data_IF_151139045057
#
_entry.id   IF_151139045057
#
_cell.length_a   1.000
_cell.length_b   1.000
_cell.length_c   1.000
_cell.angle_alpha   90.00
_cell.angle_beta   90.00
_cell.angle_gamma   90.00
#
_symmetry.space_group_name_H-M   'P 1'
#
loop_
_entity.id
_entity.type
_entity.pdbx_description
1 polymer ?
#
# COMPACT_ATOMS: atom_id res chain seq x y z
N UNK A 1 2.54 30.32 -54.56
CA UNK A 1 3.67 31.78 -55.17
C UNK A 1 4.37 31.49 -53.71
N UNK A 2 5.54 31.24 -53.85
CA UNK A 2 6.58 31.16 -53.16
C UNK A 2 6.78 30.78 -50.90
N UNK A 3 7.46 29.47 -51.06
CA UNK A 3 8.79 29.47 -50.31
C UNK A 3 8.92 29.77 -49.08
N UNK A 4 9.76 29.34 -48.18
CA UNK A 4 9.74 28.89 -47.11
C UNK A 4 11.60 29.76 -46.52
N UNK A 5 11.76 30.33 -45.38
CA UNK A 5 12.84 30.39 -44.60
C UNK A 5 13.27 29.76 -43.61
N UNK A 6 14.96 29.90 -43.40
CA UNK A 6 15.74 28.87 -42.34
C UNK A 6 16.72 29.48 -41.30
N UNK A 7 17.12 28.88 -40.96
CA UNK A 7 18.37 28.74 -40.03
C UNK A 7 18.25 29.61 -38.94
N UNK A 8 18.82 30.06 -37.75
CA UNK A 8 20.38 29.61 -37.37
C UNK A 8 20.83 28.39 -36.17
N UNK A 9 21.43 28.15 -36.23
CA UNK A 9 22.47 27.25 -35.31
C UNK A 9 23.57 27.88 -33.92
N UNK A 10 23.59 27.00 -32.69
CA UNK A 10 25.30 27.01 -32.44
C UNK A 10 25.30 27.86 -30.60
N UNK A 11 25.80 26.72 -29.74
CA UNK A 11 26.50 25.71 -29.69
C UNK A 11 26.67 25.67 -28.00
N UNK A 12 26.82 23.83 -27.54
CA UNK A 12 27.91 23.59 -26.46
C UNK A 12 27.70 23.97 -24.92
N UNK A 13 27.11 22.60 -24.34
CA UNK A 13 28.11 22.30 -23.07
C UNK A 13 28.33 21.21 -22.68
N UNK A 14 28.96 20.19 -22.11
CA UNK A 14 28.96 18.97 -22.15
C UNK A 14 29.38 19.37 -20.25
N UNK A 15 29.04 18.05 -19.57
CA UNK A 15 29.91 17.76 -18.06
C UNK A 15 29.43 16.39 -17.57
N UNK A 16 30.67 15.66 -17.90
CA UNK A 16 30.38 14.56 -16.92
C UNK A 16 30.42 14.25 -15.79
N UNK A 17 29.79 14.04 -14.98
CA UNK A 17 29.98 14.09 -13.37
C UNK A 17 31.53 12.88 -12.91
N UNK A 18 32.45 13.11 -12.29
CA UNK A 18 33.36 12.79 -11.66
C UNK A 18 33.25 11.17 -10.82
N UNK A 19 34.56 10.66 -10.83
CA UNK A 19 34.19 8.96 -10.37
C UNK A 19 35.18 9.08 -9.00
N UNK A 20 34.13 7.84 -8.66
CA UNK A 20 34.74 6.98 -7.35
C UNK A 20 34.97 7.74 -6.04
N UNK A 21 33.81 7.42 -4.86
CA UNK A 21 33.78 7.55 -3.37
C UNK A 21 34.10 5.73 -3.06
N UNK A 22 34.78 5.24 -2.03
CA UNK A 22 34.96 4.11 -1.73
C UNK A 22 34.59 4.35 -0.49
N UNK A 23 33.04 3.63 0.13
CA UNK A 23 32.41 4.01 1.45
C UNK A 23 33.27 2.47 2.50
N UNK A 24 33.36 2.97 3.68
CA UNK A 24 34.34 2.11 4.41
C UNK A 24 32.93 1.31 4.84
N UNK A 25 33.22 0.05 5.09
CA UNK A 25 32.35 -1.40 5.06
C UNK A 25 32.89 -1.84 6.55
N UNK A 26 32.36 -2.49 7.05
CA UNK A 26 32.43 -3.68 8.39
C UNK A 26 31.75 -4.61 8.48
N UNK A 27 32.23 -5.67 8.54
CA UNK A 27 31.49 -7.56 8.93
C UNK A 27 30.96 -7.29 10.14
N UNK A 28 29.48 -8.10 10.00
CA UNK A 28 29.35 -8.82 11.11
C UNK A 28 29.04 -9.98 11.18
N UNK A 29 28.53 -10.96 11.94
CA UNK A 29 28.27 -12.35 11.44
C UNK A 29 26.70 -12.51 12.42
N UNK A 30 25.89 -12.73 11.75
CA UNK A 30 24.49 -13.11 12.98
C UNK A 30 24.13 -14.30 12.09
N UNK A 31 24.44 -15.54 13.26
CA UNK A 31 23.58 -17.15 12.94
C UNK A 31 22.35 -17.21 14.23
N UNK A 32 22.27 -18.99 14.05
CA UNK A 32 21.80 -19.34 15.23
C UNK A 32 22.17 -20.80 14.99
N UNK A 33 22.12 -21.39 16.22
CA UNK A 33 22.18 -23.19 16.60
C UNK A 33 20.88 -23.25 17.04
N UNK A 34 20.98 -24.47 17.11
CA UNK A 34 19.65 -25.19 17.45
C UNK A 34 19.24 -26.65 17.68
N UNK A 35 18.58 -27.18 18.88
CA UNK A 35 18.56 -28.37 19.62
C UNK A 35 17.14 -28.78 19.45
N UNK A 36 16.79 -30.06 18.97
CA UNK A 36 15.38 -30.20 18.59
C UNK A 36 14.87 -30.91 20.45
N UNK A 37 13.59 -30.32 20.43
CA UNK A 37 13.42 -30.68 21.96
C UNK A 37 12.37 -32.16 21.51
N UNK A 38 12.50 -33.02 22.43
CA UNK A 38 11.44 -33.94 22.46
C UNK A 38 10.19 -33.83 23.72
N UNK A 39 9.09 -33.21 23.58
CA UNK A 39 7.85 -33.28 24.21
C UNK A 39 6.95 -32.34 23.56
N UNK A 40 5.77 -33.65 23.43
CA UNK A 40 4.53 -33.49 23.93
C UNK A 40 3.68 -31.76 23.91
N UNK A 41 4.16 -30.79 24.21
CA UNK A 41 3.90 -29.87 24.86
C UNK A 41 2.81 -29.04 23.10
N UNK A 42 3.24 -29.22 21.92
CA UNK A 42 3.00 -28.93 20.86
C UNK A 42 2.75 -30.10 20.17
N UNK A 43 1.56 -30.13 19.81
CA UNK A 43 0.67 -31.79 19.56
C UNK A 43 0.84 -31.92 17.90
N UNK A 44 1.48 -30.80 17.41
CA UNK A 44 1.78 -31.07 15.42
C UNK A 44 2.55 -30.33 15.07
N UNK A 45 3.56 -29.83 15.79
CA UNK A 45 4.75 -29.18 15.74
C UNK A 45 5.80 -29.16 16.36
N UNK A 46 7.33 -29.07 15.44
CA UNK A 46 8.50 -29.33 15.99
C UNK A 46 8.92 -28.32 17.22
N UNK A 47 9.07 -28.47 17.95
CA UNK A 47 10.02 -27.07 18.91
C UNK A 47 11.61 -27.28 18.89
N UNK A 48 11.59 -26.60 19.00
CA UNK A 48 13.51 -26.08 19.03
C UNK A 48 14.13 -25.44 20.04
N UNK A 49 14.81 -25.73 20.86
CA UNK A 49 15.68 -24.37 21.74
C UNK A 49 16.97 -23.93 20.95
N UNK A 50 16.48 -22.89 20.78
CA UNK A 50 17.25 -21.91 19.37
C UNK A 50 18.65 -21.09 20.67
N UNK A 51 19.28 -20.77 19.64
CA UNK A 51 20.22 -20.06 20.45
C UNK A 51 20.69 -18.95 18.83
N UNK A 52 20.46 -17.81 19.48
CA UNK A 52 20.53 -16.94 18.09
C UNK A 52 21.70 -15.77 18.47
N UNK A 53 22.94 -15.72 17.59
CA UNK A 53 23.80 -14.53 17.85
C UNK A 53 24.47 -13.59 16.84
N UNK A 54 25.11 -12.63 17.26
CA UNK A 54 24.97 -11.50 16.63
C UNK A 54 26.81 -11.15 17.22
N UNK A 55 28.11 -11.33 16.05
CA UNK A 55 28.93 -11.16 16.18
C UNK A 55 29.88 -10.27 15.47
N UNK A 56 30.67 -9.24 15.55
CA UNK A 56 31.55 -8.53 14.42
C UNK A 56 32.93 -9.31 14.53
N UNK A 57 32.77 -9.26 13.33
CA UNK A 57 34.00 -10.46 12.76
C UNK A 57 35.20 -8.70 12.41
N UNK A 58 35.31 -7.72 12.24
CA UNK A 58 36.38 -6.82 12.13
C UNK A 58 36.66 -6.25 13.96
N UNK A 59 37.76 -6.48 13.85
CA UNK A 59 38.13 -5.42 15.01
C UNK A 59 38.26 -4.02 15.15
N UNK A 60 37.72 -3.25 13.92
CA UNK A 60 37.48 -2.28 14.09
C UNK A 60 36.29 -1.65 13.97
N UNK A 61 35.39 -2.92 14.74
CA UNK A 61 34.22 -2.03 14.81
C UNK A 61 33.74 -2.80 16.59
N UNK A 62 32.90 -2.02 17.26
CA UNK A 62 31.92 -3.16 18.73
C UNK A 62 31.04 -3.00 18.78
N UNK A 63 30.24 -3.72 19.13
CA UNK A 63 28.68 -3.43 19.35
C UNK A 63 28.71 -2.82 21.06
N UNK A 64 27.71 -2.17 20.93
CA UNK A 64 27.37 -1.39 22.72
C UNK A 64 26.25 -1.97 23.14
N UNK A 65 25.36 -2.57 22.01
CA UNK A 65 23.84 -2.73 22.06
C UNK A 65 23.26 -3.95 21.06
N UNK A 66 22.42 -5.07 21.40
CA UNK A 66 21.97 -6.13 20.27
C UNK A 66 20.70 -6.19 21.02
N UNK A 67 19.52 -5.60 19.91
CA UNK A 67 18.10 -6.06 20.30
C UNK A 67 17.52 -7.00 19.55
N UNK A 68 17.57 -7.72 19.45
CA UNK A 68 16.38 -9.11 18.95
C UNK A 68 15.15 -8.80 19.33
N UNK A 69 14.52 -8.77 18.20
CA UNK A 69 13.01 -9.00 17.78
C UNK A 69 12.54 -10.17 17.57
N UNK A 70 12.14 -11.04 18.07
CA UNK A 70 11.75 -12.35 17.69
C UNK A 70 10.17 -11.91 17.06
N UNK A 71 9.85 -13.46 16.65
CA UNK A 71 8.33 -13.05 16.62
C UNK A 71 7.05 -13.31 17.68
N UNK A 72 5.94 -12.33 17.31
CA UNK A 72 5.01 -12.29 18.71
C UNK A 72 4.44 -13.61 19.91
N UNK A 73 4.96 -14.86 19.40
CA UNK A 73 4.82 -15.65 19.61
C UNK A 73 5.76 -16.31 20.41
N UNK A 74 6.77 -15.63 20.86
CA UNK A 74 7.59 -16.19 21.88
C UNK A 74 7.42 -15.18 22.68
N UNK A 75 7.96 -15.59 24.51
CA UNK A 75 7.69 -14.76 25.16
C UNK A 75 8.80 -14.12 25.42
N UNK A 76 8.10 -12.73 25.69
CA UNK A 76 9.19 -11.79 25.42
C UNK A 76 9.95 -11.63 23.99
N UNK A 77 8.94 -10.94 22.95
CA UNK A 77 9.46 -10.98 21.27
C UNK A 77 10.20 -9.75 20.97
N UNK A 78 10.72 -9.08 22.00
CA UNK A 78 12.09 -7.71 21.97
C UNK A 78 13.07 -8.21 23.34
N UNK A 79 14.05 -8.25 23.20
CA UNK A 79 15.13 -8.52 24.34
C UNK A 79 16.19 -7.69 23.59
N UNK A 80 16.75 -6.97 24.45
CA UNK A 80 17.91 -6.16 24.98
C UNK A 80 19.00 -6.74 25.23
N UNK A 81 20.13 -6.60 24.70
CA UNK A 81 21.53 -6.96 25.44
C UNK A 81 22.84 -6.67 25.54
N UNK A 82 23.31 -5.90 26.35
CA UNK A 82 24.17 -4.86 26.52
C UNK A 82 25.49 -5.10 26.59
N UNK A 83 25.55 -6.29 26.62
CA UNK A 83 27.00 -6.41 27.09
C UNK A 83 27.34 -8.16 26.02
N UNK A 84 28.56 -7.85 25.81
CA UNK A 84 29.17 -9.14 24.72
C UNK A 84 28.97 -10.98 26.07
N UNK A 85 29.06 -11.90 25.44
CA UNK A 85 28.32 -11.95 23.98
C UNK A 85 27.05 -11.55 24.13
N UNK A 86 26.56 -11.15 23.02
CA UNK A 86 24.96 -11.25 22.32
C UNK A 86 24.81 -12.03 21.96
N UNK A 87 24.38 -13.33 22.54
CA UNK A 87 23.79 -14.67 22.43
C UNK A 87 22.19 -14.32 23.17
N UNK A 88 21.16 -14.67 22.44
CA UNK A 88 19.80 -15.04 23.07
C UNK A 88 19.19 -16.52 22.79
N UNK A 89 19.08 -17.00 23.91
CA UNK A 89 18.72 -18.53 24.25
C UNK A 89 17.20 -18.59 23.93
N UNK A 90 16.21 -19.25 23.37
CA UNK A 90 14.43 -19.09 23.39
C UNK A 90 14.18 -20.79 22.98
N UNK A 91 13.22 -20.77 23.30
CA UNK A 91 12.30 -21.69 23.17
C UNK A 91 11.33 -21.24 22.10
N UNK A 92 11.09 -22.36 21.32
CA UNK A 92 10.18 -21.87 20.09
C UNK A 92 9.67 -23.00 19.17
N UNK A 93 8.60 -23.17 18.39
CA UNK A 93 8.05 -23.87 17.13
C UNK A 93 8.56 -23.07 15.91
N UNK A 94 9.15 -24.35 14.94
CA UNK A 94 9.33 -23.72 13.62
C UNK A 94 10.50 -22.60 13.46
N UNK A 95 10.78 -22.19 12.53
CA UNK A 95 11.44 -21.06 11.50
C UNK A 95 10.95 -19.69 11.76
N UNK A 96 11.59 -18.73 12.37
CA UNK A 96 10.83 -17.28 11.91
C UNK A 96 11.77 -16.18 11.79
N UNK A 97 11.86 -15.29 11.24
CA UNK A 97 12.69 -13.97 10.69
C UNK A 97 12.64 -13.16 12.36
N UNK A 98 13.80 -13.01 12.78
CA UNK A 98 14.65 -12.25 13.90
C UNK A 98 15.19 -11.25 13.04
N UNK A 99 14.68 -9.95 13.57
CA UNK A 99 15.54 -8.26 13.34
C UNK A 99 16.44 -8.22 14.18
N UNK A 100 17.71 -8.27 14.12
CA UNK A 100 18.80 -7.96 14.87
C UNK A 100 19.23 -6.39 14.95
N UNK A 101 18.79 -5.65 15.70
CA UNK A 101 19.09 -4.07 15.59
C UNK A 101 20.76 -4.23 16.51
N UNK A 102 21.24 -3.30 15.94
CA UNK A 102 22.85 -3.63 16.61
C UNK A 102 23.59 -1.84 16.42
N UNK A 103 23.80 -1.80 17.88
CA UNK A 103 24.69 -0.31 17.76
C UNK A 103 26.22 -0.53 17.85
N UNK A 104 26.27 -0.40 16.64
CA UNK A 104 28.10 -0.11 16.39
C UNK A 104 28.94 0.92 16.58
N UNK A 105 29.83 0.60 17.46
CA UNK A 105 30.47 2.02 18.27
C UNK A 105 31.45 2.25 17.15
N UNK A 106 31.66 2.85 16.56
CA UNK A 106 32.44 3.76 15.52
C UNK A 106 33.87 3.81 16.18
N UNK A 107 35.58 3.64 16.00
CA UNK A 107 36.62 3.45 16.24
C UNK A 107 36.62 5.27 16.61
N UNK A 108 37.39 5.52 17.77
CA UNK A 108 37.57 7.30 18.13
C UNK A 108 36.60 8.36 17.87
N UNK A 109 34.88 7.89 17.69
CA UNK A 109 34.33 9.26 17.66
C UNK A 109 33.34 9.12 18.94
N UNK A 110 33.43 8.00 19.79
CA UNK A 110 32.20 7.66 20.58
C UNK A 110 30.72 7.75 20.30
N UNK A 111 30.69 7.76 18.78
CA UNK A 111 29.39 7.77 18.01
C UNK A 111 28.95 6.00 17.47
N UNK A 112 27.69 5.92 18.01
CA UNK A 112 27.09 4.84 17.36
C UNK A 112 26.11 5.01 16.73
N UNK A 113 26.26 3.72 15.33
CA UNK A 113 25.47 3.51 14.11
C UNK A 113 24.86 2.74 14.05
N UNK A 114 23.41 2.70 14.51
CA UNK A 114 22.08 1.68 14.70
C UNK A 114 22.04 1.18 13.18
N UNK A 115 22.27 -0.46 13.08
CA UNK A 115 22.27 -1.19 11.86
C UNK A 115 20.84 -2.06 12.23
N UNK A 116 20.02 -2.70 11.42
CA UNK A 116 19.12 -3.21 11.75
C UNK A 116 19.34 -4.11 10.43
N UNK A 117 19.34 -5.46 10.86
CA UNK A 117 19.51 -6.81 9.87
C UNK A 117 18.67 -7.90 10.29
N UNK A 118 18.31 -8.36 8.89
CA UNK A 118 17.06 -9.51 8.93
C UNK A 118 17.84 -10.89 9.36
N UNK A 119 17.47 -11.68 10.05
CA UNK A 119 18.03 -13.21 10.30
C UNK A 119 16.84 -14.38 10.43
N UNK A 120 16.90 -15.45 9.04
CA UNK A 120 15.94 -16.07 9.31
C UNK A 120 16.16 -17.37 10.27
N UNK A 121 15.85 -17.61 11.15
CA UNK A 121 15.97 -18.81 12.30
C UNK A 121 16.19 -20.62 10.87
N UNK A 122 17.29 -21.04 11.26
CA UNK A 122 17.09 -22.14 10.09
C UNK A 122 17.26 -23.49 11.06
N UNK A 123 16.77 -24.60 10.55
CA UNK A 123 16.98 -25.99 11.04
C UNK A 123 17.55 -26.62 10.64
N UNK A 124 18.20 -26.51 9.35
CA UNK A 124 18.67 -27.21 8.27
C UNK A 124 20.39 -27.93 8.73
N UNK A 125 21.59 -26.82 9.78
CA UNK A 125 22.46 -27.29 9.91
C UNK A 125 22.64 -26.62 10.95
N UNK A 126 24.23 -27.51 12.08
CA UNK A 126 23.32 -27.12 13.21
C UNK A 126 24.01 -25.98 13.67
N UNK A 127 24.74 -25.20 12.96
CA UNK A 127 25.27 -23.31 12.93
C UNK A 127 24.63 -22.97 11.87
N UNK A 128 23.67 -21.86 11.68
CA UNK A 128 23.48 -21.36 10.12
C UNK A 128 23.97 -20.28 10.51
N UNK A 129 24.71 -19.73 9.25
CA UNK A 129 25.14 -17.95 9.80
C UNK A 129 25.22 -17.08 8.70
N UNK A 130 25.30 -16.21 8.52
CA UNK A 130 25.26 -15.37 7.49
C UNK A 130 26.12 -13.98 7.71
N UNK A 131 27.40 -13.97 7.00
CA UNK A 131 28.26 -11.86 7.28
C UNK A 131 27.46 -10.95 6.70
N UNK A 132 27.65 -9.97 7.13
CA UNK A 132 26.38 -8.56 6.59
C UNK A 132 27.86 -7.43 6.27
N UNK A 133 27.48 -6.96 5.62
CA UNK A 133 28.91 -5.86 5.88
C UNK A 133 27.56 -4.92 6.05
N UNK A 134 27.95 -3.93 6.95
CA UNK A 134 27.77 -2.50 7.53
C UNK A 134 28.45 -0.99 6.65
N UNK A 135 27.67 -0.42 6.06
CA UNK A 135 28.00 0.95 5.47
C UNK A 135 28.14 1.79 6.51
N UNK A 136 29.30 2.40 6.61
CA UNK A 136 29.76 3.36 7.57
C UNK A 136 29.55 5.04 7.64
N UNK A 137 28.50 5.81 7.75
CA UNK A 137 28.51 7.27 7.34
C UNK A 137 29.70 7.69 7.45
N UNK A 138 29.79 9.03 6.38
CA UNK A 138 31.06 10.01 6.11
C UNK A 138 30.46 11.61 6.28
N UNK A 139 30.85 12.29 6.91
CA UNK A 139 30.13 13.68 7.34
C UNK A 139 30.18 14.64 6.36
N UNK A 140 29.02 14.86 5.85
CA UNK A 140 28.51 16.61 5.75
C UNK A 140 27.56 16.92 4.90
N UNK A 141 26.65 17.88 6.28
CA UNK A 141 25.70 19.12 5.85
C UNK A 141 24.35 19.37 4.91
N UNK A 142 23.43 20.24 5.42
CA UNK A 142 22.40 20.71 4.87
C UNK A 142 22.18 22.03 4.42
N UNK A 143 21.30 21.95 3.72
CA UNK A 143 20.12 23.48 3.34
C UNK A 143 18.79 23.56 2.60
N UNK A 144 17.78 24.46 2.82
CA UNK A 144 16.51 24.50 2.72
C UNK A 144 15.65 25.02 1.81
N UNK A 145 14.53 25.34 1.43
CA UNK A 145 13.66 26.46 1.36
C UNK A 145 12.83 26.19 -0.15
N UNK A 146 11.73 26.83 0.03
CA UNK A 146 10.17 27.24 0.18
C UNK A 146 9.36 27.67 -0.87
N UNK A 147 7.81 27.76 -0.80
CA UNK A 147 6.55 27.75 -1.42
C UNK A 147 6.01 29.04 -2.25
N UNK A 148 5.30 28.91 -3.20
CA UNK A 148 4.60 29.92 -3.70
C UNK A 148 2.63 29.80 -4.13
N UNK A 149 1.64 30.33 -4.05
CA UNK A 149 0.23 30.54 -4.42
C UNK A 149 -0.27 31.16 -5.43
N UNK A 150 -1.44 30.91 -5.81
CA UNK A 150 -3.22 31.39 -5.82
C UNK A 150 -4.14 31.33 -7.13
N UNK A 151 -5.20 31.48 -7.09
CA UNK A 151 -6.70 31.55 -7.31
C UNK A 151 -7.28 31.24 -8.89
N UNK A 152 -8.40 31.27 -8.59
CA UNK A 152 -9.57 31.04 -9.81
C UNK A 152 -11.23 31.70 -9.90
N UNK A 153 -11.84 31.15 -10.71
CA UNK A 153 -12.88 31.98 -11.41
C UNK A 153 -14.26 31.32 -12.29
N UNK A 154 -15.42 31.38 -12.01
CA UNK A 154 -16.62 30.24 -12.32
C UNK A 154 -17.36 30.70 -13.63
N UNK A 155 -18.06 29.90 -14.29
CA UNK A 155 -18.72 30.03 -15.18
C UNK A 155 -19.67 29.02 -15.70
N UNK A 156 -21.16 28.52 -15.60
CA UNK A 156 -22.36 27.78 -16.09
C UNK A 156 -22.71 27.52 -17.12
N UNK A 157 -22.93 26.15 -17.77
CA UNK A 157 -23.73 25.94 -18.99
C UNK A 157 -24.62 24.69 -18.86
N UNK A 158 -26.14 24.92 -19.89
CA UNK A 158 -27.22 24.16 -20.10
C UNK A 158 -27.37 23.20 -20.39
N UNK A 159 -28.36 21.89 -20.02
CA UNK A 159 -28.47 20.27 -20.33
C UNK A 159 -29.27 19.84 -21.64
N UNK A 160 -28.83 20.49 -22.64
CA UNK A 160 -29.45 19.17 -23.95
C UNK A 160 -28.87 18.82 -24.68
N UNK A 161 -27.46 18.06 -24.31
CA UNK A 161 -26.69 17.50 -25.04
C UNK A 161 -26.32 15.87 -24.56
N UNK A 162 -27.71 14.91 -24.84
CA UNK A 162 -26.99 13.27 -24.24
C UNK A 162 -27.47 12.55 -25.55
N UNK A 163 -26.18 12.06 -26.49
CA UNK A 163 -26.13 10.94 -26.59
C UNK A 163 -24.73 11.00 -27.84
N UNK A 164 -23.97 9.92 -27.69
CA UNK A 164 -22.71 9.89 -28.62
C UNK A 164 -21.94 11.25 -28.16
N UNK A 165 -20.34 10.37 -28.18
CA UNK A 165 -19.68 11.41 -27.73
C UNK A 165 -19.52 11.88 -26.16
N UNK A 166 -19.81 11.45 -25.29
CA UNK A 166 -19.33 11.83 -23.88
C UNK A 166 -17.99 12.55 -23.94
N UNK A 167 -17.51 14.02 -24.26
CA UNK A 167 -16.42 14.94 -24.52
C UNK A 167 -16.60 15.39 -22.68
N UNK A 168 -15.77 15.04 -22.09
CA UNK A 168 -15.29 14.90 -20.67
C UNK A 168 -15.30 16.52 -19.74
N UNK A 169 -15.75 17.67 -21.04
CA UNK A 169 -15.68 19.19 -20.39
C UNK A 169 -16.90 19.63 -19.94
N UNK A 170 -18.29 19.25 -20.07
CA UNK A 170 -19.32 19.78 -19.69
C UNK A 170 -20.19 19.32 -18.92
N UNK A 171 -19.30 18.22 -17.84
CA UNK A 171 -20.49 17.61 -16.61
C UNK A 171 -19.99 18.65 -15.46
N UNK A 172 -21.60 19.51 -15.82
CA UNK A 172 -22.05 20.27 -14.43
C UNK A 172 -21.32 20.22 -12.97
N UNK A 173 -20.77 18.37 -12.50
CA UNK A 173 -19.97 18.68 -11.30
C UNK A 173 -18.61 18.40 -11.55
N UNK A 174 -18.14 18.56 -12.67
CA UNK A 174 -16.56 18.85 -12.84
C UNK A 174 -16.18 20.19 -12.40
N UNK A 175 -16.21 21.10 -11.14
CA UNK A 175 -15.36 22.00 -10.81
C UNK A 175 -13.66 20.80 -11.06
N UNK A 176 -13.39 21.41 -12.15
CA UNK A 176 -11.75 21.30 -13.16
C UNK A 176 -10.87 22.00 -11.83
N UNK A 177 -11.35 22.67 -10.81
CA UNK A 177 -10.49 23.10 -9.81
C UNK A 177 -11.19 22.94 -8.11
N UNK A 178 -10.69 21.05 -8.30
CA UNK A 178 -10.48 20.99 -7.51
C UNK A 178 -9.33 20.35 -6.87
N UNK A 179 -8.17 20.95 -7.23
CA UNK A 179 -7.02 21.14 -6.74
C UNK A 179 -7.02 22.47 -6.02
N UNK A 180 -6.83 22.51 -4.19
CA UNK A 180 -6.84 23.68 -3.42
C UNK A 180 -6.05 24.76 -4.64
N UNK A 181 -6.44 25.90 -4.23
CA UNK A 181 -6.23 27.33 -4.92
C UNK A 181 -4.23 27.54 -5.26
N UNK A 182 -3.76 26.05 -4.83
CA UNK A 182 -2.23 26.19 -4.48
C UNK A 182 -1.80 25.34 -5.24
N UNK A 183 -2.13 24.25 -6.07
CA UNK A 183 -1.93 22.90 -6.40
C UNK A 183 -1.33 21.78 -5.55
N UNK A 184 -1.35 22.28 -3.98
CA UNK A 184 -0.60 21.05 -3.02
C UNK A 184 -1.70 19.99 -2.87
N UNK A 185 -1.33 18.95 -2.68
CA UNK A 185 -2.48 17.91 -1.56
C UNK A 185 -2.23 18.49 -0.30
N UNK A 186 -3.75 18.99 -0.08
CA UNK A 186 -4.02 18.52 1.23
C UNK A 186 -4.13 17.94 2.06
N UNK A 187 -3.11 17.66 2.53
CA UNK A 187 -2.74 16.15 3.23
C UNK A 187 -3.26 16.11 4.97
N UNK A 188 -3.75 17.33 5.80
CA UNK A 188 -4.06 17.23 6.40
C UNK A 188 -5.28 16.12 7.01
N UNK A 189 -5.52 15.24 8.03
CA UNK A 189 -5.85 14.53 8.86
C UNK A 189 -7.14 15.08 9.89
N UNK A 190 -8.18 14.46 9.11
CA UNK A 190 -9.08 15.20 10.60
C UNK A 190 -9.54 14.14 11.18
N UNK A 191 -10.05 14.27 12.47
CA UNK A 191 -11.42 12.98 13.11
C UNK A 191 -12.65 14.38 13.95
N UNK A 192 -13.15 13.33 13.63
CA UNK A 192 -14.76 12.95 13.99
C UNK A 192 -14.39 12.99 15.66
N UNK A 193 -15.00 13.33 16.47
CA UNK A 193 -15.27 13.07 17.91
C UNK A 193 -16.35 11.57 17.93
N UNK A 194 -15.31 10.65 19.18
CA UNK A 194 -16.76 9.83 19.11
C UNK A 194 -17.81 9.53 19.27
N UNK A 195 -18.61 10.46 19.59
CA UNK A 195 -19.75 11.19 19.61
C UNK A 195 -20.64 11.19 18.06
N UNK A 196 -19.78 11.59 17.57
CA UNK A 196 -20.03 12.15 16.28
C UNK A 196 -20.20 11.16 15.53
N UNK A 197 -18.88 10.25 15.45
CA UNK A 197 -18.89 8.61 14.97
C UNK A 197 -20.00 8.09 15.18
N UNK A 198 -20.05 7.85 16.14
CA UNK A 198 -20.99 6.57 16.79
C UNK A 198 -22.27 7.50 16.31
N UNK A 199 -22.66 8.73 15.68
CA UNK A 199 -24.15 9.62 15.72
C UNK A 199 -24.05 8.85 14.20
N UNK A 200 -22.84 9.53 13.49
CA UNK A 200 -22.70 9.60 12.03
C UNK A 200 -23.04 7.60 11.50
N UNK A 201 -22.16 6.82 11.88
CA UNK A 201 -22.31 5.41 11.98
C UNK A 201 -23.77 4.51 11.86
N UNK A 202 -24.77 5.11 13.06
CA UNK A 202 -25.88 4.78 13.37
C UNK A 202 -27.06 5.52 11.95
N UNK A 203 -26.59 6.89 11.56
CA UNK A 203 -27.50 7.20 10.93
C UNK A 203 -27.36 6.50 8.99
N UNK A 204 -25.84 5.69 8.88
CA UNK A 204 -25.43 5.17 7.66
C UNK A 204 -25.70 3.94 7.73
N UNK A 205 -26.09 3.31 8.90
CA UNK A 205 -26.39 2.27 8.99
C UNK A 205 -27.82 2.04 8.81
N UNK A 206 -28.54 2.83 9.60
CA UNK A 206 -29.84 3.08 9.01
C UNK A 206 -30.22 3.55 7.37
N UNK A 207 -29.27 4.57 6.71
CA UNK A 207 -29.44 4.59 5.28
C UNK A 207 -29.33 3.28 4.23
N UNK A 208 -27.73 2.83 4.78
CA UNK A 208 -27.43 1.54 4.31
C UNK A 208 -28.36 0.00 3.76
N UNK A 209 -29.30 -0.17 5.35
CA UNK A 209 -29.89 -0.93 5.54
C UNK A 209 -31.60 -0.98 4.39
N UNK A 210 -31.80 0.53 4.50
CA UNK A 210 -33.05 0.77 3.68
C UNK A 210 -32.76 1.21 2.17
N UNK A 211 -31.20 1.10 1.66
CA UNK A 211 -31.40 1.54 0.24
C UNK A 211 -31.46 0.29 -0.73
N UNK A 212 -31.88 0.03 -1.97
CA UNK A 212 -32.16 -0.65 -2.40
C UNK A 212 -30.89 -1.28 -3.15
N UNK A 213 -30.05 -0.81 -3.83
CA UNK A 213 -28.82 -0.90 -4.34
C UNK A 213 -27.24 -0.11 -3.45
N UNK A 214 -26.62 -0.56 -2.44
CA UNK A 214 -25.56 0.32 -1.92
C UNK A 214 -24.61 -0.33 -2.72
N UNK A 215 -23.54 0.50 -3.18
CA UNK A 215 -22.58 0.16 -4.05
C UNK A 215 -21.31 1.19 -2.73
N UNK A 216 -20.38 0.21 -2.71
CA UNK A 216 -18.94 0.24 -1.70
C UNK A 216 -17.98 0.82 -2.88
N UNK A 217 -17.01 1.56 -2.35
CA UNK A 217 -16.02 2.09 -3.19
C UNK A 217 -14.87 2.24 -2.26
N UNK A 218 -13.42 1.43 -2.66
CA UNK A 218 -12.53 1.16 -1.46
C UNK A 218 -11.41 1.60 -2.03
N UNK A 219 -10.45 2.68 -1.16
CA UNK A 219 -8.89 2.77 -1.70
C UNK A 219 -8.12 2.65 -0.57
N UNK A 220 -7.07 2.85 -0.83
CA UNK A 220 -5.75 1.89 0.23
C UNK A 220 -6.09 2.45 1.72
N UNK A 221 -6.91 3.40 1.74
CA UNK A 221 -6.81 3.70 3.53
C UNK A 221 -8.09 2.75 4.15
N UNK A 222 -8.12 1.78 3.61
CA UNK A 222 -8.92 0.21 3.84
C UNK A 222 -7.83 -0.46 4.52
N UNK A 223 -6.95 -0.84 4.08
CA UNK A 223 -5.80 -1.23 4.09
C UNK A 223 -4.75 -0.91 5.10
N UNK A 224 -4.52 0.26 5.91
CA UNK A 224 -3.50 1.29 6.25
C UNK A 224 -3.41 0.61 7.27
N UNK A 225 -3.89 -0.36 8.54
CA UNK A 225 -4.44 -1.06 9.44
C UNK A 225 -3.43 -2.61 9.69
N UNK A 226 -3.65 -2.61 8.09
CA UNK A 226 -3.12 -3.96 7.93
C UNK A 226 -1.54 -4.17 7.68
N UNK A 227 -0.93 -2.46 7.91
CA UNK A 227 0.78 -2.22 7.49
C UNK A 227 1.02 -2.45 6.09
N UNK A 228 -0.06 -1.87 5.33
CA UNK A 228 0.52 -1.58 3.91
C UNK A 228 0.23 -0.26 4.07
N UNK A 229 1.10 0.56 3.34
CA UNK A 229 0.93 1.93 2.90
C UNK A 229 0.01 2.14 1.97
N UNK A 230 -0.42 3.57 2.35
CA UNK A 230 -1.37 4.22 1.26
C UNK A 230 -0.43 5.28 0.50
N UNK A 231 -1.13 5.80 -0.35
CA UNK A 231 -0.38 6.19 -1.47
C UNK A 231 -0.24 7.84 -1.24
N UNK A 232 -1.45 8.58 -0.14
CA UNK A 232 -1.68 10.10 -0.33
C UNK A 232 -1.68 10.69 1.29
N UNK A 233 -2.14 9.84 2.14
CA UNK A 233 -1.55 10.00 3.55
C UNK A 233 -0.75 11.13 4.25
N UNK A 234 -0.08 10.88 5.06
CA UNK A 234 0.89 11.57 5.45
C UNK A 234 2.12 10.61 5.39
N UNK A 235 2.02 9.61 5.46
CA UNK A 235 3.21 8.77 5.06
C UNK A 235 2.82 8.02 3.96
N UNK A 236 2.03 8.29 2.96
CA UNK A 236 1.83 7.52 1.80
C UNK A 236 2.93 7.89 0.89
N UNK A 237 2.83 6.61 -0.53
CA UNK A 237 4.04 6.35 -1.06
C UNK A 237 4.07 8.08 -2.28
N UNK A 238 3.22 8.53 -2.38
CA UNK A 238 3.17 9.85 -3.57
C UNK A 238 3.79 10.61 -2.64
N UNK A 239 3.16 10.90 -1.38
CA UNK A 239 3.50 11.38 -0.07
C UNK A 239 5.07 12.05 0.31
N UNK A 240 5.70 10.68 0.36
CA UNK A 240 7.23 10.50 0.29
C UNK A 240 7.91 10.80 -0.23
N UNK A 241 7.72 10.62 -1.23
CA UNK A 241 8.65 10.77 -2.76
C UNK A 241 8.62 12.22 -3.35
N UNK A 242 6.97 12.75 -3.23
CA UNK A 242 7.01 14.06 -3.31
C UNK A 242 8.08 14.82 -2.25
N UNK A 243 8.08 14.47 -1.09
CA UNK A 243 8.85 14.60 -0.38
C UNK A 243 10.75 14.87 -0.20
N UNK A 244 10.81 14.38 -1.23
CA UNK A 244 12.41 13.19 -1.40
C UNK A 244 12.60 12.56 -0.41
N UNK A 245 11.64 12.01 -0.03
CA UNK A 245 11.69 11.01 1.13
C UNK A 245 11.57 9.59 0.49
N UNK A 246 12.41 8.69 0.84
CA UNK A 246 11.74 7.08 0.58
C UNK A 246 11.26 6.76 1.62
N UNK A 247 10.07 5.53 1.40
CA UNK A 247 9.36 5.21 1.97
C UNK A 247 10.24 4.25 3.63
N UNK A 248 10.29 4.61 4.41
CA UNK A 248 11.10 4.23 6.33
C UNK A 248 9.85 3.52 6.44
N UNK A 249 8.72 3.18 6.24
CA UNK A 249 8.01 2.06 6.56
C UNK A 249 8.00 1.31 5.25
N UNK A 250 8.67 0.32 5.81
CA UNK A 250 8.38 -1.66 5.04
C UNK A 250 6.99 -1.38 5.20
N UNK A 251 6.06 -1.36 3.99
CA UNK A 251 5.38 -2.23 3.65
C UNK A 251 5.19 -3.03 3.99
N UNK A 252 4.11 -4.24 4.85
CA UNK A 252 4.37 -5.67 4.77
C UNK A 252 4.27 -6.34 3.10
N UNK A 253 4.94 -7.18 2.83
CA UNK A 253 4.61 -7.85 1.71
C UNK A 253 3.38 -8.36 1.16
N UNK A 254 2.14 -8.06 0.79
CA UNK A 254 0.88 -8.41 0.69
C UNK A 254 0.58 -9.91 1.03
N UNK A 255 1.56 -10.59 0.71
CA UNK A 255 1.42 -12.32 1.32
C UNK A 255 1.22 -12.33 2.62
N UNK A 256 1.84 -11.71 3.37
CA UNK A 256 1.76 -11.33 5.12
C UNK A 256 0.62 -10.24 5.47
N UNK A 257 0.39 -9.28 5.02
CA UNK A 257 -1.09 -8.89 4.81
C UNK A 257 -2.15 -9.49 5.25
N UNK A 258 -3.11 -9.17 6.53
CA UNK A 258 -4.07 -9.72 6.31
C UNK A 258 -5.69 -8.87 6.41
N UNK A 259 -6.72 -9.41 5.95
CA UNK A 259 -7.76 -8.47 5.33
C UNK A 259 -8.11 -8.40 7.05
N UNK A 260 -8.09 -6.65 6.92
CA UNK A 260 -8.93 -5.44 8.18
C UNK A 260 -9.98 -5.65 8.85
N UNK A 261 -10.17 -5.48 9.63
CA UNK A 261 -11.80 -5.34 10.18
C UNK A 261 -12.58 -4.75 9.26
N UNK A 262 -12.30 -4.04 8.45
CA UNK A 262 -13.57 -3.57 7.64
C UNK A 262 -13.28 -4.57 6.35
N UNK A 263 -12.65 -4.91 5.40
CA UNK A 263 -12.44 -5.98 4.73
C UNK A 263 -13.37 -6.99 5.54
N UNK A 264 -13.45 -7.86 6.48
CA UNK A 264 -14.42 -8.34 7.08
C UNK A 264 -15.97 -8.47 7.25
N UNK A 265 -15.99 -6.80 7.47
CA UNK A 265 -17.70 -6.53 7.63
C UNK A 265 -17.64 -6.13 5.92
N UNK A 266 -17.04 -5.73 4.91
CA UNK A 266 -17.56 -5.65 4.19
C UNK A 266 -17.94 -7.03 3.28
N UNK A 267 -16.98 -7.91 3.33
CA UNK A 267 -17.20 -9.41 3.42
C UNK A 267 -18.54 -9.85 3.49
N UNK A 268 -18.99 -9.80 5.21
CA UNK A 268 -19.98 -10.28 5.72
C UNK A 268 -21.36 -9.34 4.66
N UNK A 269 -21.55 -8.26 4.85
CA UNK A 269 -22.38 -7.63 4.49
C UNK A 269 -22.83 -7.30 2.85
N UNK A 270 -21.85 -7.85 2.23
CA UNK A 270 -22.04 -8.12 0.82
C UNK A 270 -22.70 -9.42 0.26
N UNK A 271 -22.02 -10.76 1.38
CA UNK A 271 -22.50 -12.10 1.66
C UNK A 271 -24.17 -12.06 2.50
N UNK A 272 -24.60 -10.93 2.76
CA UNK A 272 -26.24 -11.04 3.25
C UNK A 272 -26.30 -10.11 2.36
N UNK A 273 -26.14 -10.02 1.08
CA UNK A 273 -26.68 -8.73 0.07
C UNK A 273 -27.20 -7.31 0.70
N UNK A 274 -26.61 -7.16 1.96
CA UNK A 274 -27.05 -5.33 2.44
C UNK A 274 -26.34 -4.47 1.42
N UNK A 275 -24.87 -4.77 1.04
CA UNK A 275 -24.03 -4.33 -0.02
C UNK A 275 -24.58 -5.07 -1.30
N UNK A 276 -24.30 -4.55 -2.38
CA UNK A 276 -25.21 -5.47 -3.81
C UNK A 276 -23.36 -5.50 -4.85
N UNK A 277 -22.69 -4.48 -4.34
CA UNK A 277 -21.53 -4.63 -5.23
C UNK A 277 -19.98 -3.73 -4.27
N UNK A 278 -19.17 -4.04 -4.64
CA UNK A 278 -17.71 -3.53 -4.19
C UNK A 278 -16.88 -3.15 -5.66
N UNK A 279 -16.99 -1.44 -5.59
CA UNK A 279 -15.85 -1.19 -6.57
C UNK A 279 -14.51 -0.56 -5.70
N UNK A 280 -13.47 -1.39 -6.21
CA UNK A 280 -11.64 -1.20 -5.27
C UNK A 280 -10.48 -0.71 -6.15
N UNK A 281 -10.21 0.03 -5.94
CA UNK A 281 -8.96 0.26 -6.80
C UNK A 281 -7.41 0.16 -6.03
N UNK A 282 -7.44 -1.05 -5.20
CA UNK A 282 -6.86 -1.63 -4.24
C UNK A 282 -6.08 -2.47 -5.01
N UNK A 283 -4.38 -2.95 -5.21
CA UNK A 283 -4.32 -4.07 -6.39
C UNK A 283 -3.65 -5.12 -5.01
N UNK A 284 -3.90 -4.83 -3.65
CA UNK A 284 -3.52 -5.67 -2.57
C UNK A 284 -4.24 -6.97 -2.27
N UNK A 285 -5.36 -7.32 -3.30
CA UNK A 285 -6.30 -8.70 -3.01
C UNK A 285 -7.14 -8.88 -1.65
N UNK A 286 -6.88 -8.17 -0.61
CA UNK A 286 -7.39 -8.58 0.72
C UNK A 286 -9.14 -8.34 0.82
N UNK A 287 -9.52 -7.95 -0.77
CA UNK A 287 -11.01 -7.90 -0.65
C UNK A 287 -11.75 -10.22 -0.55
N UNK A 288 -10.57 -10.05 -1.94
CA UNK A 288 -10.77 -11.43 -2.24
C UNK A 288 -10.40 -12.41 -1.22
N UNK A 289 -9.31 -12.02 -0.25
CA UNK A 289 -8.95 -13.13 0.86
C UNK A 289 -9.98 -12.84 1.56
N UNK A 290 -10.79 -11.73 1.72
CA UNK A 290 -11.38 -11.53 3.14
C UNK A 290 -12.85 -12.63 2.51
N UNK A 291 -13.10 -13.36 1.66
CA UNK A 291 -14.01 -13.54 1.10
C UNK A 291 -15.29 -12.97 -0.07
N UNK A 292 -15.03 -12.29 -0.19
CA UNK A 292 -15.75 -11.38 -1.48
C UNK A 292 -15.58 -12.26 -3.07
N UNK A 293 -16.59 -12.56 -3.28
CA UNK A 293 -16.53 -13.54 -4.38
C UNK A 293 -16.50 -12.66 -6.20
N UNK A 294 -16.02 -13.13 -7.43
CA UNK A 294 -15.32 -12.63 -8.10
C UNK A 294 -16.72 -11.95 -9.06
N UNK A 295 -17.72 -12.10 -8.97
CA UNK A 295 -19.17 -11.70 -9.54
C UNK A 295 -19.60 -10.04 -8.60
N UNK A 296 -18.76 -10.48 -7.41
CA UNK A 296 -19.34 -8.87 -6.31
C UNK A 296 -18.64 -7.89 -5.92
N UNK A 297 -17.80 -8.25 -6.81
CA UNK A 297 -15.93 -6.86 -7.28
C UNK A 297 -15.96 -6.74 -8.20
N UNK A 298 -15.47 -5.28 -8.94
CA UNK A 298 -14.50 -4.72 -9.71
C UNK A 298 -13.14 -4.40 -9.17
N UNK A 299 -12.37 -5.38 -9.61
CA UNK A 299 -10.58 -4.99 -9.13
C UNK A 299 -10.41 -4.03 -10.31
N UNK A 300 -10.69 -2.53 -9.77
CA UNK A 300 -10.23 -1.53 -11.31
C UNK A 300 -8.99 -1.47 -11.40
N UNK A 301 -7.52 -1.41 -10.80
CA UNK A 301 -6.77 -1.38 -10.44
C UNK A 301 -5.54 -2.60 -10.73
N UNK A 302 -6.12 -3.87 -11.01
CA UNK A 302 -6.00 -5.08 -10.59
C UNK A 302 -5.34 -5.58 -9.24
N UNK A 303 -5.05 -6.65 -9.25
CA UNK A 303 -5.40 -7.79 -8.22
C UNK A 303 -3.35 -8.39 -8.47
N UNK A 304 -2.71 -8.01 -7.12
CA UNK A 304 -1.30 -8.76 -6.93
C UNK A 304 -1.12 -10.37 -7.32
N UNK A 305 -2.69 -10.75 -6.63
CA UNK A 305 -2.54 -12.17 -6.81
C UNK A 305 -3.29 -13.47 -8.02
N UNK A 306 -3.58 -12.38 -8.78
CA UNK A 306 -4.12 -12.64 -10.15
C UNK A 306 -3.87 -12.43 -11.76
N UNK A 307 -4.06 -13.50 -12.39
CA UNK A 307 -2.94 -13.48 -13.59
C UNK A 307 -4.22 -14.18 -14.40
N UNK A 308 -4.08 -13.92 -15.76
CA UNK A 308 -4.84 -13.65 -17.04
C UNK A 308 -4.15 -14.71 -18.33
N UNK A 309 -4.69 -15.69 -18.67
CA UNK A 309 -4.09 -16.19 -19.79
C UNK A 309 -4.29 -15.23 -21.24
N UNK A 310 -3.25 -14.72 -22.01
CA UNK A 310 -3.05 -13.84 -23.23
C UNK A 310 -4.07 -14.24 -24.28
N UNK A 311 -4.44 -15.76 -23.82
CA UNK A 311 -5.08 -16.56 -25.55
C UNK A 311 -5.94 -17.35 -25.20
N UNK A 312 -6.60 -17.33 -23.91
CA UNK A 312 -8.25 -18.10 -23.84
C UNK A 312 -8.54 -17.36 -22.29
N UNK A 313 -8.17 -16.32 -21.72
CA UNK A 313 -8.39 -15.29 -20.74
C UNK A 313 -9.04 -16.14 -19.72
N UNK A 314 -8.87 -17.41 -19.46
CA UNK A 314 -8.92 -17.73 -17.97
C UNK A 314 -8.11 -17.31 -16.80
N UNK A 315 -9.07 -16.72 -15.96
CA UNK A 315 -8.21 -16.76 -14.71
C UNK A 315 -7.57 -17.09 -13.84
N UNK A 316 -6.38 -16.80 -12.75
CA UNK A 316 -5.70 -17.90 -11.85
C UNK A 316 -5.51 -16.91 -10.66
N UNK A 317 -6.34 -17.13 -9.72
CA UNK A 317 -5.90 -16.93 -8.50
C UNK A 317 -5.13 -16.96 -7.65
N UNK A 318 -3.61 -16.81 -7.10
CA UNK A 318 -2.89 -17.51 -6.25
C UNK A 318 -2.43 -17.28 -4.84
N UNK A 319 -1.34 -17.99 -4.33
CA UNK A 319 -1.37 -17.62 -2.82
C UNK A 319 -0.47 -17.05 -2.60
N UNK A 320 0.69 -16.01 -3.71
CA UNK A 320 1.53 -15.51 -3.63
C UNK A 320 1.17 -14.03 -4.67
N UNK A 321 1.93 -12.97 -4.69
CA UNK A 321 2.35 -11.95 -5.34
C UNK A 321 2.98 -12.59 -6.75
N UNK A 322 1.96 -12.56 -7.97
CA UNK A 322 2.14 -12.32 -9.86
C UNK A 322 3.64 -11.81 -9.93
N UNK A 323 3.18 -10.37 -9.34
CA UNK A 323 4.06 -9.36 -9.82
C UNK A 323 5.60 -9.47 -9.69
N UNK A 324 5.70 -10.52 -8.71
CA UNK A 324 7.23 -10.78 -8.63
C UNK A 324 8.45 -11.29 -9.25
N UNK A 325 7.50 -12.20 -10.23
CA UNK A 325 8.24 -12.67 -11.05
C UNK A 325 7.96 -11.97 -12.49
N UNK A 326 7.81 -10.68 -12.55
CA UNK A 326 7.41 -9.98 -13.76
C UNK A 326 8.55 -9.13 -14.21
N UNK A 327 9.88 -10.07 -15.21
CA UNK A 327 10.97 -9.31 -15.82
C UNK A 327 10.11 -7.73 -16.07
N UNK A 328 9.60 -7.62 -16.83
CA UNK A 328 9.34 -6.32 -17.75
C UNK A 328 7.53 -6.07 -17.55
N UNK A 329 7.72 -4.86 -16.60
CA UNK A 329 6.70 -4.66 -16.56
C UNK A 329 5.42 -4.05 -17.34
N UNK A 330 5.63 -3.42 -18.66
CA UNK A 330 5.26 -3.08 -19.54
C UNK A 330 4.57 -4.35 -20.27
N UNK A 331 5.01 -5.56 -20.45
CA UNK A 331 4.60 -7.14 -21.04
C UNK A 331 3.13 -7.69 -20.22
N UNK A 332 3.81 -7.62 -18.81
CA UNK A 332 2.86 -8.00 -17.52
C UNK A 332 3.18 -9.58 -17.36
N UNK A 333 4.44 -10.06 -18.43
CA UNK A 333 4.37 -11.35 -18.61
C UNK A 333 4.75 -12.12 -17.22
N UNK A 334 4.36 -13.34 -16.50
CA UNK A 334 4.62 -13.49 -15.28
C UNK A 334 6.13 -14.63 -15.11
N UNK A 335 5.97 -15.27 -16.40
CA UNK A 335 7.03 -16.90 -16.33
C UNK A 335 5.77 -17.58 -16.87
N UNK A 336 4.85 -18.00 -16.20
CA UNK A 336 3.87 -18.75 -15.98
C UNK A 336 3.09 -19.18 -17.96
N UNK A 337 2.56 -20.61 -17.53
CA UNK A 337 1.87 -20.62 -18.62
C UNK A 337 0.23 -21.14 -18.45
N UNK A 338 -0.80 -21.39 -18.76
CA UNK A 338 -2.02 -21.75 -19.02
C UNK A 338 -1.91 -23.06 -19.14
N UNK A 339 -2.93 -23.60 -18.64
CA UNK A 339 -3.22 -25.08 -19.40
C UNK A 339 -3.69 -25.10 -21.28
N UNK A 340 -3.80 -24.29 -21.59
CA UNK A 340 -3.95 -23.66 -23.10
C UNK A 340 -2.43 -23.56 -23.78
N UNK A 341 -1.63 -23.57 -22.82
CA UNK A 341 0.17 -23.47 -23.04
C UNK A 341 0.43 -21.66 -23.37
N UNK A 342 -1.14 -20.95 -23.54
CA UNK A 342 -1.39 -18.92 -23.47
C UNK A 342 0.06 -19.32 -22.20
N UNK A 343 0.58 -17.56 -22.57
CA UNK A 343 1.14 -17.09 -21.43
C UNK A 343 0.21 -16.22 -20.48
N UNK A 344 0.97 -16.70 -19.20
CA UNK A 344 0.09 -15.52 -17.79
C UNK A 344 0.47 -14.61 -18.19
N UNK A 345 -0.43 -13.51 -17.94
CA UNK A 345 0.06 -11.61 -17.47
C UNK A 345 -0.58 -11.51 -16.15
N UNK A 346 0.03 -11.00 -15.62
CA UNK A 346 -0.28 -9.98 -14.23
C UNK A 346 -1.85 -9.32 -14.72
N UNK A 347 -2.40 -8.78 -13.77
CA UNK A 347 -3.60 -8.09 -13.87
C UNK A 347 -3.23 -6.22 -13.79
N UNK A 348 -1.82 -6.09 -12.61
CA UNK A 348 -1.70 -4.88 -11.88
C UNK A 348 -1.60 -3.57 -13.49
N UNK A 349 -1.94 -2.37 -13.07
CA UNK A 349 -2.06 -1.58 -13.98
C UNK A 349 -1.62 0.02 -13.46
N UNK A 350 -0.45 -0.20 -14.65
CA UNK A 350 0.18 0.84 -14.43
C UNK A 350 -0.15 2.43 -14.77
N UNK A 351 0.78 3.80 -14.78
CA UNK A 351 0.36 4.73 -15.33
C UNK A 351 0.40 4.57 -17.01
N UNK A 352 -0.69 5.21 -17.65
CA UNK A 352 -0.97 5.01 -19.10
C UNK A 352 -1.35 3.84 -19.76
N UNK A 353 -1.71 3.70 -18.80
CA UNK A 353 -2.77 1.95 -19.21
C UNK A 353 -4.07 2.16 -19.03
N UNK A 354 -4.62 1.67 -19.72
CA UNK A 354 -6.43 1.51 -19.72
C UNK A 354 -7.11 0.66 -18.70
N UNK A 355 -7.83 0.90 -17.44
CA UNK A 355 -8.66 0.24 -17.17
C UNK A 355 -8.86 -1.27 -17.64
N UNK A 356 -9.10 -2.42 -17.10
CA UNK A 356 -9.78 -3.28 -17.38
C UNK A 356 -11.44 -2.98 -17.69
N UNK A 357 -11.53 -2.84 -19.16
CA UNK A 357 -12.98 -2.69 -19.78
C UNK A 357 -14.34 -3.49 -18.64
N UNK A 358 -14.11 -5.03 -18.90
CA UNK A 358 -15.25 -5.57 -17.80
C UNK A 358 -15.13 -5.35 -16.46
N UNK A 359 -14.06 -4.98 -15.63
CA UNK A 359 -14.31 -4.22 -14.83
C UNK A 359 -15.02 -3.07 -14.31
N UNK A 360 -14.60 -1.78 -15.21
CA UNK A 360 -14.83 -0.67 -15.52
C UNK A 360 -16.46 -0.81 -15.78
N UNK A 361 -16.20 -1.46 -16.87
CA UNK A 361 -18.75 -1.71 -17.18
C UNK A 361 -19.05 -2.09 -16.35
N UNK A 362 -18.76 -3.51 -15.34
CA UNK A 362 -19.55 -3.45 -14.17
C UNK A 362 -19.54 -2.41 -12.91
N UNK A 363 -18.46 -1.91 -12.67
CA UNK A 363 -18.40 -0.32 -12.19
C UNK A 363 -19.06 0.01 -12.74
N UNK A 364 -19.87 0.78 -13.25
CA UNK A 364 -20.62 1.88 -13.89
C UNK A 364 -21.59 1.42 -14.03
N UNK A 365 -22.20 -0.23 -14.55
CA UNK A 365 -23.46 -0.75 -14.56
C UNK A 365 -23.69 -0.61 -13.48
N UNK A 366 -23.22 -0.96 -12.13
CA UNK A 366 -23.47 -1.11 -10.71
C UNK A 366 -23.88 0.59 -9.85
N UNK A 367 -22.73 1.42 -10.18
CA UNK A 367 -22.71 2.71 -9.77
C UNK A 367 -24.36 3.58 -10.14
N UNK A 368 -24.31 3.56 -11.43
CA UNK A 368 -25.58 3.91 -12.18
C UNK A 368 -27.52 3.65 -11.82
N UNK A 369 -27.08 2.44 -10.87
CA UNK A 369 -28.28 1.56 -10.18
C UNK A 369 -28.09 2.06 -8.76
N UNK A 370 -26.76 2.66 -8.10
CA UNK A 370 -27.31 2.94 -7.11
C UNK A 370 -27.55 3.95 -6.31
N UNK A 371 -28.15 3.48 -5.41
CA UNK A 371 -29.17 4.65 -4.66
C UNK A 371 -28.14 5.12 -3.26
N UNK A 372 -27.30 4.31 -2.86
CA UNK A 372 -26.33 4.83 -1.55
C UNK A 372 -25.02 4.23 -1.72
N UNK A 373 -24.07 5.66 -2.03
CA UNK A 373 -22.86 5.06 -2.55
C UNK A 373 -21.75 5.00 -1.00
N UNK A 374 -21.00 4.21 -0.36
CA UNK A 374 -20.28 4.42 0.33
C UNK A 374 -19.12 4.62 0.00
N UNK A 375 -18.39 5.41 0.56
CA UNK A 375 -16.57 5.62 0.09
C UNK A 375 -16.27 5.60 1.02
N UNK A 376 -14.91 4.30 0.97
CA UNK A 376 -13.89 4.04 2.47
C UNK A 376 -12.58 3.83 1.84
N UNK A 377 -11.87 4.92 2.66
CA UNK A 377 -10.23 5.40 2.46
C UNK A 377 -10.15 5.76 1.56
N UNK A 378 -10.28 6.18 0.31
CA UNK A 378 -9.97 6.86 -0.76
C UNK A 378 -9.86 8.32 -0.90
N UNK A 379 -9.05 9.27 -1.47
CA UNK A 379 -8.74 10.44 -1.87
C UNK A 379 -9.49 10.61 -2.97
N UNK A 380 -10.39 9.48 -3.68
CA UNK A 380 -10.92 10.31 -4.49
C UNK A 380 -10.34 10.94 -5.99
N UNK A 381 -9.08 10.92 -5.98
CA UNK A 381 -7.78 11.63 -7.05
C UNK A 381 -8.00 10.80 -8.19
N UNK A 382 -7.85 9.46 -8.57
CA UNK A 382 -7.34 9.14 -9.63
C UNK A 382 -8.57 8.79 -10.49
N UNK A 383 -8.82 9.32 -11.87
CA UNK A 383 -10.10 9.11 -12.97
C UNK A 383 -9.77 8.08 -13.85
N UNK A 384 -10.69 7.28 -14.19
CA UNK A 384 -11.97 7.73 -13.87
C UNK A 384 -12.77 7.00 -12.69
N UNK A 385 -12.04 6.33 -12.22
CA UNK A 385 -12.37 5.63 -10.60
C UNK A 385 -13.30 6.32 -9.44
N UNK A 386 -12.46 8.07 -9.61
CA UNK A 386 -13.13 8.31 -8.64
C UNK A 386 -14.32 9.20 -9.08
N UNK A 387 -14.98 9.18 -9.95
CA UNK A 387 -16.51 10.02 -10.53
C UNK A 387 -17.40 8.98 -10.38
N UNK A 388 -17.40 7.52 -10.31
CA UNK A 388 -18.27 6.18 -9.83
C UNK A 388 -18.90 6.43 -9.03
N UNK A 389 -18.33 7.06 -7.41
CA UNK A 389 -19.20 6.93 -6.16
C UNK A 389 -20.58 8.62 -6.34
N UNK A 390 -20.62 9.07 -7.38
CA UNK A 390 -21.16 10.46 -7.74
C UNK A 390 -22.22 10.07 -8.47
N UNK A 391 -22.56 8.97 -9.44
CA UNK A 391 -23.47 8.54 -9.98
C UNK A 391 -24.97 8.17 -9.10
N UNK A 392 -24.60 7.47 -8.03
CA UNK A 392 -26.08 7.21 -7.04
C UNK A 392 -26.99 8.67 -7.14
N UNK A 393 -26.00 9.68 -7.44
CA UNK A 393 -27.01 11.13 -7.33
C UNK A 393 -28.04 11.20 -8.52
N UNK A 394 -27.73 10.43 -9.78
CA UNK A 394 -28.53 10.19 -10.77
C UNK A 394 -30.30 9.78 -10.34
N UNK A 395 -29.96 8.98 -9.15
CA UNK A 395 -30.99 8.54 -8.65
C UNK A 395 -31.65 9.06 -6.94
N UNK A 396 -31.50 10.02 -7.22
CA UNK A 396 -31.43 10.74 -5.89
C UNK A 396 -30.81 10.27 -4.63
N UNK A 397 -29.87 9.46 -4.95
CA UNK A 397 -28.72 8.25 -4.40
C UNK A 397 -28.22 9.72 -2.93
N UNK A 398 -27.71 8.94 -1.97
CA UNK A 398 -26.90 9.88 -0.69
C UNK A 398 -25.22 8.90 -1.29
N UNK A 399 -24.64 9.69 -1.32
CA UNK A 399 -22.86 9.46 -1.42
C UNK A 399 -22.24 9.88 0.09
N UNK A 400 -21.67 8.56 0.97
CA UNK A 400 -21.35 9.07 2.17
C UNK A 400 -19.75 9.08 1.95
N UNK A 401 -18.84 9.53 2.43
CA UNK A 401 -17.84 9.49 2.23
C UNK A 401 -17.28 9.59 4.20
N UNK A 402 -15.84 8.55 3.96
CA UNK A 402 -15.23 7.55 4.91
C UNK A 402 -13.75 8.09 4.71
N UNK A 403 -13.37 9.12 5.23
CA UNK A 403 -11.89 9.40 5.06
C UNK A 403 -11.12 10.35 5.72
N UNK A 404 -9.69 9.52 6.50
CA UNK A 404 -9.03 11.16 7.13
C UNK A 404 -9.02 12.14 6.58
N UNK A 405 -8.39 12.50 5.45
CA UNK A 405 -8.31 13.92 4.46
C UNK A 405 -9.60 13.89 4.02
N UNK A 406 -9.44 15.43 3.26
CA UNK A 406 -10.87 15.58 2.35
C UNK A 406 -10.59 15.48 0.78
N UNK A 407 -11.72 15.30 0.25
CA UNK A 407 -12.14 14.46 -1.01
C UNK A 407 -12.31 15.59 -2.03
N UNK A 408 -11.94 15.66 -2.93
CA UNK A 408 -12.25 16.53 -4.12
C UNK A 408 -13.78 16.74 -4.30
N UNK A 409 -14.19 15.35 -4.31
CA UNK A 409 -16.44 15.15 -3.80
C UNK A 409 -16.85 15.37 -2.50
N UNK A 410 -15.76 16.35 -1.39
CA UNK A 410 -16.69 16.68 -0.32
C UNK A 410 -17.52 18.04 -0.58
N UNK A 411 -17.85 18.53 -1.36
CA UNK A 411 -18.76 19.48 -1.46
C UNK A 411 -20.29 18.58 -2.08
N UNK A 412 -19.86 17.35 -2.52
CA UNK A 412 -20.97 16.66 -3.14
C UNK A 412 -21.12 15.39 -2.23
N UNK A 413 -20.88 15.24 -1.09
CA UNK A 413 -21.26 14.33 0.06
C UNK A 413 -22.40 14.63 0.49
N UNK A 414 -23.49 13.59 0.61
CA UNK A 414 -24.42 13.95 1.27
C UNK A 414 -24.19 13.56 2.97
N UNK A 415 -22.75 12.80 3.13
CA UNK A 415 -22.26 13.55 4.93
C UNK A 415 -20.77 12.64 4.03
N UNK A 416 -19.68 13.67 5.05
CA UNK A 416 -18.83 13.34 5.46
C UNK A 416 -18.23 12.93 7.21
N UNK A 417 -17.38 12.12 7.38
CA UNK A 417 -17.03 11.45 8.53
C UNK A 417 -15.50 11.30 8.18
N UNK A 418 -15.34 11.98 9.12
CA UNK A 418 -13.49 12.03 9.21
C UNK A 418 -13.31 10.57 10.64
N UNK A 419 -12.44 9.57 9.97
CA UNK A 419 -12.41 8.61 11.27
C UNK A 419 -11.61 7.27 10.16
N UNK A 420 -10.84 6.59 10.79
CA UNK A 420 -10.17 5.52 10.44
C UNK A 420 -11.67 4.44 9.99
N UNK A 421 -11.27 3.96 9.03
CA UNK A 421 -12.22 2.97 8.38
C UNK A 421 -12.49 1.61 9.49
N UNK A 422 -11.59 1.16 9.77
CA UNK A 422 -12.11 -0.05 11.01
C UNK A 422 -13.00 0.42 12.11
N UNK A 423 -12.50 1.78 12.47
CA UNK A 423 -13.34 2.70 13.53
C UNK A 423 -14.32 2.75 13.64
N UNK A 424 -14.91 3.04 12.12
CA UNK A 424 -16.19 3.66 11.62
C UNK A 424 -16.47 1.87 11.38
N UNK A 425 -15.98 1.39 10.75
CA UNK A 425 -16.67 0.32 10.46
C UNK A 425 -17.09 -0.96 11.48
N UNK A 426 -17.04 -0.56 12.46
CA UNK A 426 -16.97 -1.37 13.54
C UNK A 426 -18.52 -1.17 14.41
N UNK A 427 -19.07 0.20 14.36
CA UNK A 427 -19.76 1.16 14.84
C UNK A 427 -20.85 0.60 14.51
#
# INVERSE_FOLDING_TARGET
TCQPTSFTHNPILSSFPPPNMTCKTATIRIGNTYEPLSSSIYQDSQAFKWKIYAQPLDSSISLSNVTYELHPSFSDSIVELKQAPFILERVGWGTFEVTVHLDVSLPNSGESVKHTLKWMLQAESQDSSQDFQLELPQQKDMMEDEDVHFDLDLVVLDPSEATSNYNCRNDPYLDENVLDENGEDDKTEFADSDEQLDHSAQQIAYLLKHSKHPVVYTGAGISTSANLGDFRGPNGAWTLRDQGRSHEFKSKDFEQAYPTYAHYALSELVKREIVKYVVSTNMDGLHRRSGVLRNQISELHGNCYRELCSSCNKEYLRGFDTTKSVKNWRNHITGRKCSCGGKLKDTIIHFTENLPEQELNDAWDHSEKSDFALVLGTSMRVQPSCRLPSLCKKQNGKMVIVNLQKTPYDHVAYKKVYAKTDEFMRR
#
